data_IF_675284994710
#
_entry.id   IF_675284994710
#
_cell.length_a   1.000
_cell.length_b   1.000
_cell.length_c   1.000
_cell.angle_alpha   90.00
_cell.angle_beta   90.00
_cell.angle_gamma   90.00
#
_symmetry.space_group_name_H-M   'P 1'
#
loop_
_entity.id
_entity.type
_entity.pdbx_description
1 polymer ?
#
# COMPACT_ATOMS: atom_id res chain seq x y z
N UNK A 1 4.44 -1.51 -32.31
CA UNK A 1 4.34 -2.91 -31.77
C UNK A 1 3.50 -2.80 -30.61
N UNK A 2 2.21 -3.36 -29.98
CA UNK A 2 2.03 -3.21 -28.91
C UNK A 2 2.22 -3.34 -28.27
N UNK A 3 2.49 -2.62 -27.00
CA UNK A 3 3.56 -3.15 -25.71
C UNK A 3 2.43 -4.12 -25.33
N UNK A 4 2.94 -5.79 -25.00
CA UNK A 4 2.53 -6.35 -24.02
C UNK A 4 2.78 -6.51 -22.78
N UNK A 5 1.84 -6.14 -21.96
CA UNK A 5 1.49 -6.41 -20.11
C UNK A 5 1.25 -7.87 -19.90
N UNK A 6 2.06 -8.51 -18.74
CA UNK A 6 1.83 -9.39 -18.25
C UNK A 6 -0.06 -9.35 -17.38
N UNK A 7 -0.14 -8.03 -16.70
CA UNK A 7 -0.72 -8.03 -15.57
C UNK A 7 -1.46 -6.35 -15.72
N UNK A 8 -2.41 -5.83 -15.86
CA UNK A 8 -2.69 -4.92 -15.51
C UNK A 8 -3.20 -4.54 -14.02
N UNK A 9 -2.48 -3.58 -13.41
CA UNK A 9 -3.34 -3.34 -12.03
C UNK A 9 -4.26 -2.06 -11.91
N UNK A 10 -5.22 -2.18 -11.87
CA UNK A 10 -6.43 -0.99 -11.63
C UNK A 10 -6.45 -0.12 -9.98
N UNK A 11 -5.82 1.21 -9.42
CA UNK A 11 -6.01 1.73 -8.76
C UNK A 11 -4.31 1.71 -8.67
N UNK A 12 -3.48 3.03 -8.61
CA UNK A 12 -2.68 3.31 -7.46
C UNK A 12 -1.92 4.02 -6.65
N UNK A 13 -3.21 3.13 -5.51
CA UNK A 13 -2.37 3.67 -3.93
C UNK A 13 -1.46 2.52 -3.89
N UNK A 14 -1.24 2.79 -2.21
CA UNK A 14 -0.97 2.05 -1.86
C UNK A 14 -0.23 0.65 -1.59
N UNK A 15 -1.86 -0.53 -1.84
CA UNK A 15 -1.62 -2.19 -2.18
C UNK A 15 -1.13 -1.92 -4.21
N UNK A 16 -1.59 -1.23 -4.67
CA UNK A 16 -1.27 -1.48 -6.15
C UNK A 16 -0.28 -0.90 -6.48
N UNK A 17 0.51 -0.45 -6.09
CA UNK A 17 1.76 0.32 -6.06
C UNK A 17 3.08 -0.89 -5.39
N UNK A 18 2.68 -1.39 -3.72
CA UNK A 18 3.16 -2.48 -3.65
C UNK A 18 2.75 -3.95 -4.18
N UNK A 19 2.31 -4.14 -4.77
CA UNK A 19 2.10 -5.47 -5.80
C UNK A 19 2.79 -5.36 -6.81
N UNK A 20 2.60 -3.32 -7.96
CA UNK A 20 3.04 -3.73 -8.87
C UNK A 20 4.80 -3.78 -8.85
N UNK A 21 5.03 -3.44 -7.86
CA UNK A 21 7.00 -3.78 -7.74
C UNK A 21 7.10 -4.93 -7.21
N UNK A 22 5.56 -5.64 -6.54
CA UNK A 22 6.21 -7.46 -6.50
C UNK A 22 6.19 -8.01 -7.74
N UNK A 23 5.51 -7.51 -8.19
CA UNK A 23 5.46 -8.51 -10.01
C UNK A 23 6.48 -8.21 -10.63
N UNK A 24 6.99 -6.89 -10.93
CA UNK A 24 8.02 -6.54 -11.67
C UNK A 24 9.26 -7.22 -10.89
N UNK A 25 9.80 -7.37 -9.79
CA UNK A 25 10.90 -8.17 -8.87
C UNK A 25 10.78 -9.57 -9.78
N UNK A 26 9.21 -10.40 -9.71
CA UNK A 26 9.26 -11.73 -10.77
C UNK A 26 9.49 -11.55 -12.64
N UNK A 27 10.23 -10.45 -12.43
CA UNK A 27 10.61 -9.88 -14.47
C UNK A 27 9.16 -9.77 -15.21
N UNK A 28 7.67 -9.64 -14.38
CA UNK A 28 6.39 -9.41 -15.42
C UNK A 28 6.39 -7.91 -15.51
N UNK A 29 5.79 -7.72 -16.78
CA UNK A 29 5.44 -6.00 -17.28
C UNK A 29 4.05 -5.93 -16.72
N UNK A 30 3.83 -4.48 -16.07
CA UNK A 30 2.97 -3.84 -15.24
C UNK A 30 1.92 -2.91 -15.60
N UNK A 31 1.22 -2.90 -16.07
CA UNK A 31 0.27 -1.78 -16.07
C UNK A 31 -0.18 -0.94 -15.51
N UNK A 32 0.20 0.03 -14.51
CA UNK A 32 -0.53 0.53 -13.13
C UNK A 32 -1.31 1.48 -13.64
N UNK A 33 -3.06 1.16 -13.66
CA UNK A 33 -3.31 2.52 -13.60
C UNK A 33 -3.87 3.56 -12.38
N UNK A 34 -3.40 4.71 -12.81
CA UNK A 34 -3.57 5.95 -12.24
C UNK A 34 -4.71 7.15 -12.34
N UNK A 35 -5.64 7.02 -11.65
CA UNK A 35 -6.68 8.08 -11.63
C UNK A 35 -6.02 9.57 -11.87
N UNK A 36 -6.40 10.04 -12.46
CA UNK A 36 -5.82 11.48 -12.97
C UNK A 36 -5.65 12.40 -11.12
N UNK A 37 -4.92 12.82 -10.58
CA UNK A 37 -5.06 13.11 -9.25
C UNK A 37 -6.26 14.49 -8.95
N UNK A 38 -6.64 14.59 -9.04
CA UNK A 38 -7.49 15.80 -8.53
C UNK A 38 -7.01 16.56 -7.32
N UNK A 39 -6.11 18.00 -7.72
CA UNK A 39 -5.38 18.12 -6.92
C UNK A 39 -6.60 18.52 -5.19
N UNK A 40 -6.35 17.96 -4.03
CA UNK A 40 -6.99 18.17 -2.91
C UNK A 40 -6.47 19.35 -2.45
N UNK A 41 -7.03 20.12 -2.07
CA UNK A 41 -6.90 21.49 -1.81
C UNK A 41 -6.43 21.48 0.19
N UNK A 42 -6.97 20.29 0.52
CA UNK A 42 -7.16 19.77 2.07
C UNK A 42 -5.42 18.65 2.14
N UNK A 43 -4.69 19.49 3.47
CA UNK A 43 -3.81 18.73 3.19
C UNK A 43 -3.93 17.16 3.86
N UNK A 44 -3.16 16.15 3.55
CA UNK A 44 -3.70 15.15 3.65
C UNK A 44 -3.20 14.09 5.50
N UNK A 45 -3.93 14.06 6.31
CA UNK A 45 -3.29 13.60 7.37
C UNK A 45 -3.36 11.96 7.92
N UNK A 46 -3.26 11.61 6.87
CA UNK A 46 -3.49 9.38 7.28
C UNK A 46 -3.00 9.20 7.22
N UNK A 47 -3.18 8.55 8.66
CA UNK A 47 -2.28 7.53 9.03
C UNK A 47 -2.45 6.34 8.95
N UNK A 48 -1.55 5.07 8.95
CA UNK A 48 -2.14 3.58 9.16
C UNK A 48 -1.02 2.72 10.34
N UNK A 49 -1.65 1.89 11.04
CA UNK A 49 -1.22 1.31 11.84
C UNK A 49 -0.33 -0.05 10.73
N UNK A 50 0.81 -0.40 10.59
CA UNK A 50 1.20 -1.39 10.21
C UNK A 50 2.32 -2.38 11.16
N UNK A 51 2.07 -3.58 10.41
CA UNK A 51 2.47 -4.27 11.13
C UNK A 51 3.73 -4.56 10.93
N UNK A 52 4.32 -6.17 11.30
CA UNK A 52 6.38 -6.06 10.84
C UNK A 52 5.98 -6.66 10.22
N UNK A 53 5.13 -7.50 9.79
CA UNK A 53 4.94 -7.91 7.88
C UNK A 53 5.08 -7.35 7.12
N UNK A 54 4.11 -6.27 7.48
CA UNK A 54 4.16 -5.20 6.29
C UNK A 54 5.26 -4.44 5.73
N UNK A 55 6.24 -3.78 7.68
CA UNK A 55 7.28 -3.42 7.31
C UNK A 55 8.51 -4.32 7.06
N UNK A 56 8.07 -5.08 6.86
CA UNK A 56 9.18 -6.14 5.95
C UNK A 56 9.32 -6.33 4.45
N UNK A 57 7.98 -5.88 4.15
CA UNK A 57 7.63 -6.14 2.90
C UNK A 57 8.26 -4.45 2.33
N UNK A 58 7.57 -4.06 3.07
CA UNK A 58 7.50 -2.31 2.45
C UNK A 58 9.63 -2.22 2.77
N UNK A 59 10.18 -2.65 2.96
CA UNK A 59 11.67 -2.52 3.15
C UNK A 59 11.95 -3.41 2.09
N UNK A 60 11.34 -4.65 1.49
CA UNK A 60 11.99 -5.02 0.83
C UNK A 60 11.94 -4.62 -0.26
N UNK A 61 11.05 -3.79 -0.40
CA UNK A 61 10.58 -2.87 -1.82
C UNK A 61 11.33 -1.65 -1.58
N UNK A 62 12.73 -1.26 -0.72
CA UNK A 62 12.98 0.16 -0.65
C UNK A 62 11.14 1.52 -0.08
N UNK A 63 10.56 0.97 -0.05
CA UNK A 63 9.66 2.03 0.14
C UNK A 63 9.30 2.42 1.47
N UNK A 64 9.74 1.65 2.36
CA UNK A 64 9.58 1.80 4.09
C UNK A 64 10.02 3.72 3.93
N UNK A 65 9.42 4.44 4.44
CA UNK A 65 9.35 5.88 4.97
C UNK A 65 10.30 5.74 5.81
N UNK A 66 11.31 7.31 6.46
CA UNK A 66 12.18 7.84 7.11
C UNK A 66 11.52 7.83 8.25
N UNK A 67 12.25 7.65 9.56
CA UNK A 67 11.76 7.25 10.95
C UNK A 67 10.80 8.88 11.65
N UNK A 68 11.14 9.49 10.58
CA UNK A 68 9.66 10.98 11.59
C UNK A 68 8.76 10.46 10.73
N UNK A 69 8.09 9.96 9.47
CA UNK A 69 6.98 9.52 9.19
C UNK A 69 6.94 7.84 9.64
N UNK A 70 7.35 7.20 10.40
CA UNK A 70 6.85 5.75 10.82
C UNK A 70 7.43 5.79 12.56
N UNK A 71 6.43 6.08 13.13
CA UNK A 71 6.51 5.85 14.77
C UNK A 71 6.53 4.46 15.32
N UNK A 72 7.55 3.62 15.79
CA UNK A 72 7.51 2.46 16.46
C UNK A 72 6.23 2.98 17.90
N UNK A 73 5.64 1.91 18.12
CA UNK A 73 4.61 1.41 18.99
C UNK A 73 5.13 0.63 20.07
N UNK A 74 5.35 1.01 21.25
CA UNK A 74 6.47 -0.30 21.84
C UNK A 74 5.22 -1.21 22.80
N UNK A 75 4.13 0.07 23.28
CA UNK A 75 3.06 -0.56 24.41
C UNK A 75 1.75 -0.40 23.96
N UNK A 76 0.82 -0.83 24.02
CA UNK A 76 -1.13 -0.91 23.69
C UNK A 76 -1.69 -1.24 25.10
N UNK A 77 -2.24 -0.32 25.62
CA UNK A 77 -3.10 -0.54 27.11
C UNK A 77 -4.85 -0.03 26.33
N UNK A 78 -5.18 -1.67 26.33
CA UNK A 78 -7.00 -1.56 25.65
C UNK A 78 -7.40 -1.61 26.90
N UNK A 79 -8.89 -0.52 27.02
CA UNK A 79 -9.26 -0.59 28.01
C UNK A 79 -10.99 -1.21 27.72
N UNK A 80 -11.35 -1.81 28.24
CA UNK A 80 -13.04 -2.09 27.85
C UNK A 80 -13.98 -2.15 29.01
N UNK A 81 -14.92 -2.32 29.11
CA UNK A 81 -16.17 -1.62 29.95
C UNK A 81 -16.20 -3.17 31.13
N UNK A 82 -16.33 -1.94 32.31
CA UNK A 82 -16.61 -2.80 33.20
C UNK A 82 -15.10 -2.83 34.17
N UNK A 83 -14.03 -1.83 33.93
CA UNK A 83 -12.53 -1.44 34.25
C UNK A 83 -11.69 -2.65 34.13
N UNK A 84 -12.17 -3.15 32.89
CA UNK A 84 -11.36 -4.46 32.49
C UNK A 84 -10.40 -4.04 31.68
N UNK A 85 -9.08 -4.28 31.18
CA UNK A 85 -8.00 -3.47 30.38
C UNK A 85 -6.66 -4.57 30.20
N UNK A 86 -6.21 -4.72 29.06
CA UNK A 86 -5.64 -5.76 28.47
C UNK A 86 -4.22 -5.04 27.98
N UNK A 87 -3.41 -5.16 28.70
CA UNK A 87 -1.42 -4.01 27.90
C UNK A 87 -1.27 -5.51 27.09
N UNK A 88 -0.80 -5.11 25.95
CA UNK A 88 0.53 -5.61 24.68
C UNK A 88 2.14 -4.46 25.29
N UNK A 89 2.96 -5.74 25.38
CA UNK A 89 4.27 -4.77 25.28
C UNK A 89 5.31 -5.57 24.29
N UNK A 90 5.88 -5.09 23.31
CA UNK A 90 6.55 -5.45 22.28
C UNK A 90 8.27 -6.00 22.64
N UNK A 91 8.66 -5.47 23.89
CA UNK A 91 9.79 -6.17 24.40
C UNK A 91 9.59 -7.92 24.79
N UNK A 92 8.26 -7.61 25.92
CA UNK A 92 8.03 -9.27 26.85
C UNK A 92 7.23 -10.16 25.28
N UNK A 93 7.14 -10.08 23.97
CA UNK A 93 6.78 -11.00 23.12
C UNK A 93 8.49 -10.68 22.26
N UNK A 94 9.38 -10.19 22.36
CA UNK A 94 11.11 -10.72 21.44
C UNK A 94 10.84 -9.72 20.75
N UNK A 95 9.71 -8.51 20.37
CA UNK A 95 9.65 -8.07 19.16
C UNK A 95 10.24 -6.31 19.40
N UNK A 96 10.60 -6.22 17.82
CA UNK A 96 10.93 -4.37 17.95
C UNK A 96 10.13 -3.62 18.47
N UNK A 97 8.26 -3.59 17.84
CA UNK A 97 7.36 -2.93 17.78
C UNK A 97 6.37 -3.78 17.93
N UNK A 98 5.12 -3.28 18.41
CA UNK A 98 3.81 -3.93 18.32
C UNK A 98 3.28 -3.56 16.83
N UNK A 99 3.33 -2.92 16.47
CA UNK A 99 3.01 -1.82 15.12
C UNK A 99 3.95 -0.68 15.29
N UNK A 100 4.06 -0.18 13.66
CA UNK A 100 4.65 1.38 13.19
C UNK A 100 2.91 2.23 12.53
N UNK A 101 3.06 3.78 13.53
CA UNK A 101 2.29 4.67 13.10
C UNK A 101 3.04 5.24 12.00
N UNK A 102 2.45 5.31 10.92
CA UNK A 102 3.38 5.56 9.64
C UNK A 102 2.22 6.37 8.52
N UNK A 103 3.01 7.47 8.34
CA UNK A 103 2.05 8.39 7.43
C UNK A 103 1.99 8.03 6.29
N UNK A 104 0.89 8.61 5.63
CA UNK A 104 -0.07 7.88 4.28
C UNK A 104 0.60 8.35 3.51
N UNK A 105 0.54 10.11 3.38
CA UNK A 105 1.36 10.70 2.42
C UNK A 105 2.73 10.58 2.22
N UNK A 106 3.92 10.18 2.95
CA UNK A 106 5.29 9.68 3.13
C UNK A 106 5.24 8.44 2.64
N UNK A 107 4.36 7.35 2.76
CA UNK A 107 4.36 5.98 2.26
C UNK A 107 4.14 5.79 0.53
N UNK A 108 3.23 7.05 0.40
CA UNK A 108 2.48 6.94 -0.83
C UNK A 108 3.90 7.27 -2.07
N UNK A 109 4.47 8.48 -1.47
CA UNK A 109 5.46 9.25 -2.16
C UNK A 109 6.78 8.35 -2.36
N UNK A 110 7.00 7.25 -1.23
CA UNK A 110 7.64 6.38 -1.59
C UNK A 110 7.65 5.05 -2.33
N UNK A 111 6.57 5.23 -2.43
CA UNK A 111 6.34 3.67 -3.27
C UNK A 111 5.96 4.46 -4.55
N UNK A 112 5.31 5.68 -4.59
CA UNK A 112 5.59 6.47 -6.35
C UNK A 112 6.81 6.55 -6.26
N UNK A 113 8.31 6.82 -6.42
CA UNK A 113 9.32 7.11 -6.67
C UNK A 113 9.81 5.74 -6.75
N UNK A 114 9.77 4.77 -5.92
CA UNK A 114 9.92 3.01 -6.17
C UNK A 114 9.33 2.64 -7.87
N UNK A 115 8.09 2.89 -7.87
CA UNK A 115 7.58 2.81 -9.27
C UNK A 115 7.51 3.60 -10.22
N UNK A 116 8.63 4.93 -10.32
CA UNK A 116 9.22 5.69 -11.04
C UNK A 116 10.06 5.23 -11.54
N UNK A 117 11.09 4.50 -10.95
CA UNK A 117 12.35 3.80 -11.25
C UNK A 117 12.29 2.27 -11.85
N UNK A 118 11.23 1.70 -12.03
CA UNK A 118 10.86 0.78 -12.08
C UNK A 118 10.67 0.00 -13.37
N UNK A 119 11.40 -0.42 -14.57
CA UNK A 119 11.35 -0.28 -15.73
C UNK A 119 10.69 -1.48 -16.46
N UNK A 120 9.78 -2.21 -15.57
CA UNK A 120 9.31 -2.87 -16.34
C UNK A 120 7.37 -2.78 -15.07
N UNK A 121 7.92 -1.59 -15.10
CA UNK A 121 6.28 -0.63 -14.86
C UNK A 121 5.86 0.22 -15.57
N UNK A 122 4.71 0.24 -16.14
CA UNK A 122 4.17 1.77 -16.73
C UNK A 122 2.86 2.19 -16.24
N UNK A 123 3.13 3.34 -15.57
CA UNK A 123 1.95 3.98 -15.20
C UNK A 123 0.88 4.63 -16.23
N UNK A 124 -0.43 4.34 -16.57
CA UNK A 124 -1.36 4.40 -17.75
C UNK A 124 -2.72 5.06 -17.03
N UNK A 125 -3.81 6.22 -17.76
CA UNK A 125 -4.53 6.61 -17.51
C UNK A 125 -5.72 6.13 -17.39
N UNK A 126 -5.93 4.72 -18.15
CA UNK A 126 -7.05 4.16 -18.31
C UNK A 126 -6.27 2.39 -18.50
N UNK A 127 -7.58 2.24 -18.35
CA UNK A 127 -6.41 0.31 -18.52
C UNK A 127 -6.67 -0.17 -19.45
N UNK A 128 -5.23 -1.13 -19.64
CA UNK A 128 -5.39 -1.65 -20.54
C UNK A 128 -5.16 -3.74 -20.77
N UNK A 129 -5.70 -3.91 -21.42
CA UNK A 129 -5.50 -5.52 -22.08
C UNK A 129 -4.61 -5.99 -21.52
N UNK A 130 -5.05 -6.89 -20.63
CA UNK A 130 -3.59 -7.67 -20.23
C UNK A 130 -4.23 -9.59 -20.02
N UNK A 131 -3.32 -10.73 -19.97
CA UNK A 131 -4.45 -11.94 -19.35
C UNK A 131 -4.79 -11.87 -18.10
N UNK A 132 -4.16 -10.90 -17.29
CA UNK A 132 -4.86 -11.10 -15.65
C UNK A 132 -4.61 -9.31 -15.27
N UNK A 133 -6.48 -9.13 -14.77
CA UNK A 133 -6.25 -7.59 -14.16
C UNK A 133 -6.45 -8.13 -12.45
N UNK A 134 -5.97 -7.34 -11.73
CA UNK A 134 -6.10 -6.77 -10.27
C UNK A 134 -6.63 -5.19 -9.74
N UNK A 135 -7.60 -5.73 -8.95
CA UNK A 135 -8.40 -4.07 -8.68
C UNK A 135 -8.08 -3.94 -7.14
N UNK A 136 -7.13 -2.73 -6.86
CA UNK A 136 -6.68 -2.29 -6.28
C UNK A 136 -7.03 -0.71 -6.06
N UNK A 137 -8.37 -0.63 -6.34
CA UNK A 137 -8.77 0.70 -6.44
C UNK A 137 -9.46 1.15 -4.83
N UNK A 138 -9.37 0.36 -3.80
CA UNK A 138 -9.35 0.58 -2.96
C UNK A 138 -10.96 0.51 -2.27
N UNK A 139 -11.76 1.33 -1.13
CA UNK A 139 -13.07 1.34 -1.50
C UNK A 139 -13.63 2.11 -2.13
N UNK A 140 -13.50 3.13 -2.85
CA UNK A 140 -14.48 3.90 -3.39
C UNK A 140 -14.56 2.93 -5.08
N UNK A 141 -13.82 1.76 -5.25
CA UNK A 141 -13.89 1.26 -6.03
C UNK A 141 -15.31 0.76 -6.79
N UNK A 142 -15.63 1.03 -7.82
CA UNK A 142 -16.56 1.08 -9.04
C UNK A 142 -16.78 -0.11 -9.85
N UNK A 143 -15.48 -0.87 -10.34
CA UNK A 143 -15.55 -2.07 -11.08
C UNK A 143 -15.40 -3.36 -9.46
N UNK A 144 -15.45 -3.62 -8.52
CA UNK A 144 -16.06 -4.12 -7.53
C UNK A 144 -17.77 -4.54 -8.37
N UNK A 145 -18.27 -3.96 -8.43
CA UNK A 145 -19.73 -4.14 -8.60
C UNK A 145 -20.05 -4.44 -9.66
N UNK A 146 -19.03 -4.19 -10.78
CA UNK A 146 -19.09 -4.69 -12.32
C UNK A 146 -19.05 -5.68 -12.23
N UNK A 147 -17.99 -6.39 -11.49
CA UNK A 147 -17.50 -7.87 -11.37
C UNK A 147 -18.34 -8.72 -10.46
N UNK A 148 -19.51 -8.24 -9.52
CA UNK A 148 -20.27 -8.76 -9.00
C UNK A 148 -19.86 -8.95 -7.52
N UNK A 149 -18.78 -8.63 -7.26
CA UNK A 149 -17.99 -8.89 -5.83
C UNK A 149 -19.17 -7.42 -4.98
N UNK A 150 -19.73 -8.45 -3.77
CA UNK A 150 -20.47 -7.92 -2.59
C UNK A 150 -19.74 -8.18 -1.30
N UNK A 151 -19.98 -7.07 -0.55
CA UNK A 151 -19.77 -6.72 0.96
C UNK A 151 -20.92 -7.36 1.97
#
# INVERSE_FOLDING_TARGET
MAQHFDICIRGAGIVGRALALLLARERLRVALVAAPQTASKTQDVRAYALNGASKQLLDSLRAWPDAQHATPIQRMHVVGDGNSHVQFDAQAQGAEALTWIVDVPALEQRLADAVRYQPLIEVVDAPVAAPLTAICEGRASSTRAELGAEF
#
